data_IF_852591133778
#
_entry.id   IF_852591133778
#
_cell.length_a   1.000
_cell.length_b   1.000
_cell.length_c   1.000
_cell.angle_alpha   90.00
_cell.angle_beta   90.00
_cell.angle_gamma   90.00
#
_symmetry.space_group_name_H-M   'P 1'
#
loop_
_entity.id
_entity.type
_entity.pdbx_description
1 polymer ?
#
# COMPACT_ATOMS: atom_id res chain seq x y z
N UNK A 1 11.99 -14.87 -8.15
CA UNK A 1 13.47 -14.64 -8.45
C UNK A 1 13.36 -13.21 -8.13
N UNK A 2 14.75 -12.41 -7.60
CA UNK A 2 15.11 -11.42 -7.00
C UNK A 2 16.68 -10.91 -7.30
N UNK A 3 16.79 -9.51 -7.23
CA UNK A 3 17.90 -9.26 -7.40
C UNK A 3 17.80 -7.92 -6.11
N UNK A 4 18.97 -7.99 -5.32
CA UNK A 4 19.02 -6.50 -4.35
C UNK A 4 20.32 -5.79 -5.11
N UNK A 5 20.43 -4.33 -5.41
CA UNK A 5 21.29 -3.38 -5.99
C UNK A 5 21.85 -2.44 -4.64
N UNK A 6 23.37 -2.66 -4.13
CA UNK A 6 23.59 -2.31 -2.81
C UNK A 6 22.59 -2.77 -1.80
N UNK A 7 22.49 -1.78 -0.56
CA UNK A 7 21.83 -2.65 0.66
C UNK A 7 20.52 -1.52 0.55
N UNK A 8 20.23 -0.94 -0.58
CA UNK A 8 18.89 0.10 -0.72
C UNK A 8 18.13 -0.28 -1.97
N UNK A 9 18.22 -1.19 -2.77
CA UNK A 9 17.46 -1.40 -3.79
C UNK A 9 17.11 -2.62 -4.32
N UNK A 10 16.32 -3.08 -3.94
CA UNK A 10 15.43 -4.46 -4.87
C UNK A 10 14.54 -4.49 -5.85
N UNK A 11 14.62 -5.69 -6.65
CA UNK A 11 13.93 -5.95 -7.83
C UNK A 11 13.36 -7.69 -7.60
N UNK A 12 12.59 -7.35 -7.59
CA UNK A 12 11.63 -9.17 -7.72
C UNK A 12 11.03 -9.49 -9.01
N UNK A 13 11.30 -10.73 -9.04
CA UNK A 13 9.93 -10.94 -10.09
C UNK A 13 9.51 -12.76 -9.79
N UNK A 14 8.29 -12.32 -9.83
CA UNK A 14 7.57 -14.16 -9.58
C UNK A 14 5.93 -14.64 -9.82
N UNK A 15 5.62 -15.49 -9.96
CA UNK A 15 4.21 -16.15 -10.55
C UNK A 15 3.84 -15.68 -9.18
N UNK A 16 2.27 -15.32 -9.27
CA UNK A 16 1.41 -15.15 -7.79
C UNK A 16 0.31 -15.91 -8.61
N UNK A 17 -0.82 -16.71 -7.93
CA UNK A 17 -1.66 -17.86 -7.88
C UNK A 17 -2.66 -17.96 -6.90
N UNK A 18 -3.43 -18.37 -7.06
CA UNK A 18 -4.78 -18.99 -6.01
C UNK A 18 -6.04 -18.85 -6.42
N UNK A 19 -6.64 -19.19 -5.46
CA UNK A 19 -8.19 -19.36 -5.50
C UNK A 19 -8.69 -18.45 -4.42
N UNK A 20 -9.98 -17.83 -5.10
CA UNK A 20 -10.58 -16.78 -3.70
C UNK A 20 -11.84 -17.11 -4.17
N UNK A 21 -12.81 -17.14 -2.48
CA UNK A 21 -14.00 -17.23 -2.47
C UNK A 21 -14.07 -16.50 -1.52
N UNK A 22 -15.46 -15.79 -2.17
CA UNK A 22 -16.04 -14.44 -1.29
C UNK A 22 -17.49 -14.67 -1.22
N UNK A 23 -17.58 -15.09 0.24
CA UNK A 23 -19.38 -15.46 0.80
C UNK A 23 -19.48 -13.81 1.29
N UNK A 24 -21.04 -14.01 1.01
CA UNK A 24 -21.33 -12.51 1.40
C UNK A 24 -22.25 -12.91 2.90
N UNK A 25 -21.54 -12.41 3.51
CA UNK A 25 -22.15 -12.75 5.16
C UNK A 25 -23.65 -11.31 5.50
N UNK A 26 -23.31 -10.34 4.84
CA UNK A 26 -24.19 -8.90 5.40
C UNK A 26 -23.44 -8.53 3.76
N UNK A 27 -24.93 -7.33 3.32
CA UNK A 27 -24.89 -6.42 2.36
C UNK A 27 -26.12 -6.48 1.80
N UNK A 28 -26.15 -5.74 0.36
CA UNK A 28 -27.30 -5.36 -0.59
C UNK A 28 -26.84 -6.64 -1.58
N UNK A 29 -28.29 -6.80 -1.96
CA UNK A 29 -28.11 -8.28 -2.97
C UNK A 29 -27.80 -7.76 -4.10
N UNK A 30 -27.09 -7.11 -4.41
CA UNK A 30 -26.31 -6.71 -5.91
C UNK A 30 -24.63 -7.52 -6.36
N UNK A 31 -24.31 -7.53 -4.92
CA UNK A 31 -23.22 -8.27 -4.43
C UNK A 31 -22.81 -9.47 -5.56
N UNK A 32 -21.77 -9.80 -6.08
CA UNK A 32 -22.11 -11.06 -6.91
C UNK A 32 -21.33 -12.09 -6.21
N UNK A 33 -21.87 -13.50 -5.63
CA UNK A 33 -21.09 -14.07 -4.95
C UNK A 33 -20.07 -15.41 -6.01
N UNK A 34 -19.00 -14.65 -5.36
CA UNK A 34 -17.55 -15.36 -6.32
C UNK A 34 -17.04 -16.64 -5.96
N UNK A 35 -17.14 -17.59 -6.38
CA UNK A 35 -17.05 -18.98 -5.73
C UNK A 35 -15.92 -19.48 -6.66
N UNK A 36 -14.88 -20.00 -5.64
CA UNK A 36 -13.43 -20.51 -6.56
C UNK A 36 -12.79 -19.90 -8.03
N UNK A 37 -12.96 -18.37 -7.93
CA UNK A 37 -11.99 -17.88 -8.39
C UNK A 37 -10.90 -17.65 -8.41
N UNK A 38 -10.06 -17.98 -9.46
CA UNK A 38 -8.60 -18.18 -9.35
C UNK A 38 -8.32 -17.24 -9.68
N UNK A 39 -6.75 -16.28 -8.92
CA UNK A 39 -6.03 -15.62 -9.68
C UNK A 39 -4.87 -16.32 -10.01
N UNK A 40 -3.89 -15.87 -11.37
CA UNK A 40 -2.59 -15.86 -11.72
C UNK A 40 -1.84 -15.47 -12.42
N UNK A 41 -0.84 -14.75 -12.31
CA UNK A 41 -0.02 -14.21 -12.98
C UNK A 41 1.44 -13.83 -12.89
N UNK A 42 1.75 -12.95 -13.58
CA UNK A 42 3.15 -12.50 -13.07
C UNK A 42 3.50 -11.14 -12.44
N UNK A 43 4.21 -11.42 -11.52
CA UNK A 43 4.13 -10.06 -10.23
C UNK A 43 5.85 -9.47 -10.51
N UNK A 44 5.89 -8.22 -11.07
CA UNK A 44 7.25 -7.38 -10.90
C UNK A 44 7.12 -6.58 -9.56
N UNK A 45 7.87 -6.59 -8.53
CA UNK A 45 8.34 -5.67 -7.52
C UNK A 45 9.76 -4.79 -7.66
N UNK A 46 9.53 -3.69 -7.72
CA UNK A 46 10.71 -2.82 -7.12
C UNK A 46 10.12 -2.19 -5.52
N UNK A 47 11.41 -2.18 -5.04
CA UNK A 47 11.17 -1.37 -3.41
C UNK A 47 12.73 -0.61 -3.26
N UNK A 48 12.80 0.05 -2.73
CA UNK A 48 14.04 1.52 -2.53
C UNK A 48 13.50 1.73 -1.39
N UNK A 49 14.68 1.88 -0.69
CA UNK A 49 14.68 1.72 0.77
C UNK A 49 15.65 2.30 1.69
N UNK A 50 15.57 3.28 2.05
CA UNK A 50 16.95 4.27 2.93
C UNK A 50 16.57 4.82 4.56
N UNK A 51 15.54 4.29 4.77
CA UNK A 51 15.13 4.75 6.30
C UNK A 51 15.50 4.39 7.24
N UNK A 52 16.08 4.63 8.20
CA UNK A 52 16.53 4.54 9.58
C UNK A 52 16.04 2.71 9.63
N UNK A 53 16.48 2.51 10.95
CA UNK A 53 15.84 1.52 11.54
C UNK A 53 15.39 1.48 12.50
N UNK A 54 15.13 3.30 13.26
CA UNK A 54 14.46 3.38 14.08
C UNK A 54 12.99 2.93 14.60
N UNK A 55 11.96 2.86 15.57
CA UNK A 55 10.99 2.39 15.61
C UNK A 55 9.96 3.45 15.13
N UNK A 56 10.33 4.79 15.61
CA UNK A 56 9.66 5.56 14.84
C UNK A 56 10.79 6.17 13.26
N UNK A 57 10.97 5.98 12.42
CA UNK A 57 11.44 6.96 11.56
C UNK A 57 12.03 8.16 11.51
N UNK A 58 13.02 8.48 11.77
CA UNK A 58 13.35 9.63 11.74
C UNK A 58 14.26 10.35 10.10
N UNK A 59 14.44 9.78 9.47
CA UNK A 59 14.99 10.06 8.03
C UNK A 59 15.04 9.07 6.99
N UNK A 60 14.85 9.34 5.71
CA UNK A 60 14.86 8.35 4.70
C UNK A 60 13.70 8.27 3.86
N UNK A 61 13.80 7.64 2.89
CA UNK A 61 12.63 7.22 1.93
C UNK A 61 12.16 5.73 1.50
N UNK A 62 10.83 5.47 1.10
CA UNK A 62 10.89 4.37 0.97
C UNK A 62 10.09 4.36 -0.94
N UNK A 63 10.69 3.98 -1.68
CA UNK A 63 9.56 3.88 -2.73
C UNK A 63 9.27 2.22 -3.02
N UNK A 64 8.12 2.02 -2.90
CA UNK A 64 7.66 0.56 -3.85
C UNK A 64 6.88 0.43 -5.26
N UNK A 65 7.19 -0.54 -5.87
CA UNK A 65 6.13 0.24 -7.25
C UNK A 65 5.53 -1.88 -6.99
N UNK A 66 4.68 -1.92 -7.52
CA UNK A 66 4.35 -3.69 -7.93
C UNK A 66 3.54 -3.49 -9.63
N UNK A 67 3.83 -4.13 -9.95
CA UNK A 67 3.55 -4.53 -11.33
C UNK A 67 2.56 -5.72 -11.10
N UNK A 68 1.85 -6.06 -11.70
CA UNK A 68 1.13 -7.70 -11.40
C UNK A 68 0.22 -7.48 -13.21
N UNK A 69 0.20 -8.71 -13.70
CA UNK A 69 -0.03 -9.02 -15.28
C UNK A 69 -0.86 -10.22 -14.34
N UNK A 70 -2.40 -10.34 -14.83
CA UNK A 70 -3.26 -11.76 -14.71
C UNK A 70 -3.56 -12.05 -16.06
N UNK A 71 -2.81 -13.66 -16.37
CA UNK A 71 -2.77 -14.29 -17.13
C UNK A 71 -3.99 -15.61 -17.06
N UNK A 72 -4.49 -15.96 -17.97
CA UNK A 72 -5.61 -17.23 -18.19
C UNK A 72 -4.90 -18.09 -17.88
N UNK A 73 -3.58 -18.60 -18.95
CA UNK A 73 -2.85 -19.84 -18.70
C UNK A 73 -2.43 -19.88 -17.47
N UNK A 74 -2.10 -19.05 -16.62
CA UNK A 74 -1.84 -19.21 -15.09
C UNK A 74 -2.51 -19.27 -14.04
N UNK A 75 -4.19 -19.08 -14.72
CA UNK A 75 -5.70 -19.42 -13.27
C UNK A 75 -5.44 -17.69 -13.10
N UNK A 76 -5.70 -17.04 -13.90
CA UNK A 76 -6.83 -15.96 -13.70
C UNK A 76 -8.12 -15.98 -14.72
N UNK A 77 -8.85 -15.22 -14.34
CA UNK A 77 -10.49 -15.36 -14.53
C UNK A 77 -10.57 -14.11 -16.14
N UNK A 78 -9.42 -13.60 -15.89
CA UNK A 78 -9.21 -12.45 -17.10
C UNK A 78 -7.96 -12.20 -17.44
N UNK A 79 -7.42 -11.72 -18.37
CA UNK A 79 -6.12 -10.95 -18.24
C UNK A 79 -6.46 -9.50 -18.22
N UNK A 80 -5.54 -9.16 -17.33
CA UNK A 80 -5.30 -7.38 -16.54
C UNK A 80 -4.24 -7.16 -16.21
N UNK A 81 -3.64 -5.86 -16.17
CA UNK A 81 -2.73 -4.98 -16.15
C UNK A 81 -3.04 -3.89 -14.56
N UNK A 82 -2.02 -4.70 -13.73
CA UNK A 82 -2.54 -3.81 -12.32
C UNK A 82 -0.98 -3.11 -12.35
N UNK A 83 -0.90 -2.18 -11.79
CA UNK A 83 0.37 -1.06 -11.81
C UNK A 83 -0.03 -0.62 -9.73
N UNK A 84 0.30 -0.79 -8.97
CA UNK A 84 0.39 0.15 -7.68
C UNK A 84 1.88 0.49 -7.20
N UNK A 85 1.53 2.15 -6.79
CA UNK A 85 2.70 2.30 -6.17
C UNK A 85 2.36 2.60 -4.63
N UNK A 86 3.84 3.44 -4.24
CA UNK A 86 3.87 4.24 -3.11
C UNK A 86 5.51 4.41 -2.76
N UNK A 87 4.99 6.21 -2.56
CA UNK A 87 6.17 6.32 -1.81
C UNK A 87 6.28 7.32 -0.59
N UNK A 88 7.40 7.18 -0.18
CA UNK A 88 7.14 7.80 1.05
C UNK A 88 8.57 8.65 1.96
N UNK A 89 8.58 9.70 1.90
CA UNK A 89 9.92 10.77 2.75
C UNK A 89 9.43 10.66 4.05
N UNK A 90 10.67 10.79 4.79
CA UNK A 90 10.84 11.45 6.34
C UNK A 90 11.94 12.38 5.90
N UNK A 91 11.75 13.41 6.39
CA UNK A 91 12.19 14.45 7.23
C UNK A 91 12.45 15.27 8.27
N UNK A 92 13.67 14.68 8.88
CA UNK A 92 14.00 15.65 10.26
C UNK A 92 13.47 17.26 9.98
N UNK A 93 13.50 17.58 11.13
CA UNK A 93 13.61 19.09 11.33
C UNK A 93 13.31 19.67 12.78
N UNK A 94 14.69 19.93 13.18
CA UNK A 94 15.04 20.29 14.16
C UNK A 94 15.11 18.97 15.54
N UNK A 95 13.49 19.35 16.07
CA UNK A 95 13.71 17.72 16.92
C UNK A 95 12.19 17.07 16.95
N UNK A 96 11.77 17.53 15.44
CA UNK A 96 10.30 17.33 15.26
C UNK A 96 10.74 16.60 13.27
N UNK A 97 9.64 15.94 13.10
CA UNK A 97 9.47 15.07 11.97
C UNK A 97 8.30 15.16 11.35
N UNK A 98 8.74 15.31 9.75
CA UNK A 98 7.46 15.46 8.30
C UNK A 98 7.43 13.87 7.77
N UNK A 99 6.75 13.92 7.74
CA UNK A 99 5.97 12.47 7.11
C UNK A 99 5.43 12.61 5.60
N UNK A 100 6.02 12.58 4.82
CA UNK A 100 5.21 12.77 3.37
C UNK A 100 4.96 11.46 2.85
N UNK A 101 3.55 10.92 2.59
CA UNK A 101 3.28 9.80 1.54
C UNK A 101 2.16 9.89 0.47
N UNK A 102 2.44 9.34 -0.83
CA UNK A 102 1.91 9.54 -1.56
C UNK A 102 1.78 7.73 -2.13
N UNK A 103 0.62 7.59 -2.36
CA UNK A 103 0.21 6.36 -2.74
C UNK A 103 -0.92 6.14 -3.82
N UNK A 104 -1.12 5.51 -4.73
CA UNK A 104 -1.71 5.19 -6.28
C UNK A 104 -1.77 3.91 -6.98
N UNK A 105 -2.50 3.75 -7.68
CA UNK A 105 -2.51 2.92 -8.37
C UNK A 105 -3.61 2.62 -9.33
N UNK A 106 -3.22 2.20 -10.56
CA UNK A 106 -4.07 2.15 -11.83
C UNK A 106 -4.22 0.54 -12.61
N UNK A 107 -5.36 0.04 -13.31
CA UNK A 107 -5.28 -0.84 -14.23
C UNK A 107 -5.15 -0.72 -15.33
N UNK A 108 -5.11 -1.37 -16.34
CA UNK A 108 -4.88 -1.36 -17.92
C UNK A 108 -5.11 -2.57 -18.48
N UNK A 109 -5.84 -2.36 -19.50
CA UNK A 109 -6.56 -3.19 -20.61
C UNK A 109 -8.03 -3.45 -20.17
N UNK A 110 -8.18 -4.74 -19.67
CA UNK A 110 -9.70 -5.45 -19.25
C UNK A 110 -10.20 -5.00 -17.99
N UNK A 111 -11.20 -5.33 -17.75
CA UNK A 111 -11.98 -4.87 -16.07
C UNK A 111 -11.13 -5.48 -15.13
N UNK A 112 -11.29 -5.00 -14.08
CA UNK A 112 -10.22 -5.76 -12.70
C UNK A 112 -11.46 -6.56 -12.44
N UNK A 113 -11.03 -7.63 -12.22
CA UNK A 113 -11.92 -8.53 -11.36
C UNK A 113 -12.51 -7.79 -9.95
N UNK A 114 -13.09 -8.20 -9.37
CA UNK A 114 -13.84 -7.10 -8.08
C UNK A 114 -13.10 -7.48 -6.74
N UNK A 115 -12.07 -8.64 -6.64
CA UNK A 115 -11.31 -9.09 -5.77
C UNK A 115 -9.81 -8.67 -5.75
N UNK A 116 -9.75 -8.14 -6.81
CA UNK A 116 -8.50 -7.44 -7.08
C UNK A 116 -8.25 -5.56 -7.83
N UNK A 117 -9.68 -5.38 -7.38
CA UNK A 117 -9.99 -3.84 -6.96
C UNK A 117 -9.43 -2.93 -6.03
N UNK A 118 -8.85 -1.82 -6.51
CA UNK A 118 -8.26 -0.81 -5.13
C UNK A 118 -9.23 -0.63 -4.52
N UNK A 119 -8.99 -1.02 -3.07
CA UNK A 119 -9.67 -0.22 -2.17
C UNK A 119 -8.83 0.60 -0.99
N UNK A 120 -9.68 1.93 -0.93
CA UNK A 120 -9.27 2.91 -0.05
C UNK A 120 -10.47 3.11 1.35
N UNK A 121 -9.57 3.69 2.10
CA UNK A 121 -10.12 3.68 3.55
C UNK A 121 -9.31 3.38 4.38
N UNK A 122 -9.40 3.87 5.78
CA UNK A 122 -8.82 3.02 6.63
C UNK A 122 -8.01 4.43 7.28
N UNK A 123 -7.54 4.04 9.19
CA UNK A 123 -6.83 4.86 9.61
C UNK A 123 -5.45 5.37 9.15
N UNK A 124 -5.22 4.39 8.33
CA UNK A 124 -3.40 4.34 7.66
C UNK A 124 -3.56 5.30 6.30
N UNK A 125 -4.46 4.99 5.44
CA UNK A 125 -4.74 5.35 4.23
C UNK A 125 -5.79 6.97 3.77
N UNK A 126 -7.12 6.76 4.42
CA UNK A 126 -7.72 7.58 4.67
C UNK A 126 -8.58 7.58 5.84
N UNK A 127 -7.80 8.80 7.44
CA UNK A 127 -9.07 8.82 8.38
C UNK A 127 -10.12 9.44 7.99
N UNK A 128 -11.31 8.78 8.64
CA UNK A 128 -12.71 9.07 8.48
C UNK A 128 -13.28 8.13 7.46
N UNK A 129 -12.98 7.11 6.80
CA UNK A 129 -13.33 6.10 6.51
C UNK A 129 -12.97 5.08 6.77
N UNK A 130 -14.17 4.07 6.45
CA UNK A 130 -14.12 2.86 7.16
C UNK A 130 -12.90 1.61 6.01
N UNK A 131 -12.51 0.72 6.23
CA UNK A 131 -11.30 -0.09 6.01
C UNK A 131 -11.86 -0.48 4.82
N UNK A 132 -11.69 -0.32 3.49
CA UNK A 132 -12.27 -0.81 1.98
C UNK A 132 -13.22 -0.20 1.61
N UNK A 133 -13.92 0.93 2.17
CA UNK A 133 -15.09 1.84 2.06
C UNK A 133 -15.42 1.97 0.17
N UNK A 134 -14.44 2.76 -0.22
CA UNK A 134 -14.43 3.30 -1.34
C UNK A 134 -13.45 2.31 -2.61
N UNK A 135 -13.73 2.19 -3.24
CA UNK A 135 -13.29 0.93 -4.35
C UNK A 135 -13.44 1.52 -5.85
N UNK A 136 -12.02 0.90 -6.75
CA UNK A 136 -11.90 1.59 -7.78
C UNK A 136 -11.31 0.94 -8.84
N UNK A 137 -11.14 1.33 -9.90
CA UNK A 137 -10.05 0.83 -10.70
C UNK A 137 -8.48 1.55 -11.05
N UNK A 138 -9.25 2.58 -10.35
CA UNK A 138 -7.64 3.01 -10.30
C UNK A 138 -7.99 4.67 -8.82
N UNK A 139 -7.31 4.85 -8.21
CA UNK A 139 -6.46 5.67 -6.98
C UNK A 139 -5.77 6.44 -6.27
N UNK A 140 -5.66 7.70 -6.12
CA UNK A 140 -4.36 8.06 -5.60
C UNK A 140 -4.98 8.59 -4.38
N UNK A 141 -3.78 8.90 -3.41
CA UNK A 141 -3.66 9.17 -1.93
C UNK A 141 -2.81 9.91 -1.72
N UNK A 142 -2.70 10.86 -0.81
CA UNK A 142 -1.77 11.70 -0.04
C UNK A 142 -1.93 11.92 1.08
N UNK A 143 -0.64 12.06 1.69
CA UNK A 143 -1.01 12.24 3.17
C UNK A 143 0.72 12.59 3.69
N UNK A 144 0.33 13.95 5.14
CA UNK A 144 1.39 14.55 5.04
C UNK A 144 1.05 14.62 6.83
N UNK A 145 2.12 14.07 7.78
CA UNK A 145 2.10 14.36 9.17
C UNK A 145 3.08 15.28 9.45
N UNK A 146 2.95 15.76 10.52
CA UNK A 146 3.77 16.40 11.48
C UNK A 146 3.67 15.87 12.78
N UNK A 147 4.99 15.82 13.43
CA UNK A 147 5.25 15.07 14.90
C UNK A 147 6.10 16.10 15.22
N UNK A 148 5.98 16.88 16.82
CA UNK A 148 6.36 17.42 17.47
C UNK A 148 6.88 16.61 18.24
N UNK A 149 8.27 16.80 18.69
CA UNK A 149 9.38 16.45 20.04
C UNK A 149 8.66 16.86 21.22
N UNK A 150 7.88 16.85 22.38
CA UNK A 150 7.26 17.35 23.38
C UNK A 150 8.46 17.04 24.68
N UNK A 151 8.38 15.67 24.99
CA UNK A 151 8.96 15.31 25.74
C UNK A 151 10.70 14.57 25.53
N UNK A 152 11.41 14.50 26.60
CA UNK A 152 12.37 13.67 26.87
C UNK A 152 11.60 12.32 27.76
N UNK A 153 11.25 11.05 27.44
CA UNK A 153 10.72 10.07 28.53
C UNK A 153 12.19 8.75 29.03
N UNK A 154 11.44 8.17 30.31
CA UNK A 154 12.61 7.41 30.54
C UNK A 154 12.71 5.95 29.06
N UNK A 155 14.06 6.01 29.58
CA UNK A 155 13.97 4.78 28.19
C UNK A 155 13.24 3.60 28.24
N UNK A 156 12.78 3.04 30.00
CA UNK A 156 12.14 1.73 29.77
C UNK A 156 10.30 2.02 29.10
N UNK A 157 10.11 3.32 28.78
CA UNK A 157 8.60 3.74 28.33
C UNK A 157 8.96 4.47 26.33
N UNK A 158 10.10 4.06 26.06
CA UNK A 158 10.19 4.58 24.63
C UNK A 158 11.39 6.01 25.01
N UNK A 159 12.14 6.63 24.59
CA UNK A 159 12.92 8.01 24.64
C UNK A 159 12.51 9.02 24.50
N UNK A 160 11.35 8.97 23.38
CA UNK A 160 10.63 10.54 23.63
C UNK A 160 8.93 10.12 23.22
N UNK A 161 8.12 11.44 23.38
CA UNK A 161 6.85 11.92 23.39
C UNK A 161 6.72 12.40 22.45
N UNK A 162 6.19 12.27 21.13
CA UNK A 162 5.29 12.86 20.36
C UNK A 162 4.19 13.06 19.92
N UNK A 163 3.76 14.82 19.65
CA UNK A 163 2.37 14.82 19.82
C UNK A 163 2.44 15.37 18.20
N UNK A 164 1.20 15.42 17.75
CA UNK A 164 1.34 16.01 16.07
C UNK A 164 -0.23 15.71 15.25
N UNK A 165 -0.21 15.92 14.07
CA UNK A 165 -1.27 16.04 12.87
C UNK A 165 -0.99 15.49 11.89
N UNK A 166 -2.37 14.71 11.04
CA UNK A 166 -2.07 14.93 9.95
C UNK A 166 -2.98 15.17 8.71
N UNK A 167 -2.64 14.97 7.27
CA UNK A 167 -3.65 15.32 6.72
C UNK A 167 -3.92 14.93 5.54
N UNK A 168 -4.87 14.68 5.28
CA UNK A 168 -4.72 13.26 4.04
C UNK A 168 -5.99 13.87 2.70
N UNK A 169 -5.20 13.65 1.95
CA UNK A 169 -6.53 13.65 0.38
C UNK A 169 -6.37 12.35 -0.64
N UNK A 170 -7.43 12.38 -0.84
CA UNK A 170 -7.72 10.96 -2.05
C UNK A 170 -8.92 11.05 -2.65
N UNK A 171 -8.59 10.50 -3.93
CA UNK A 171 -9.55 10.19 -4.81
C UNK A 171 -9.44 9.48 -6.23
#
# INVERSE_FOLDING_TARGET
AGRVFGNRAELRAGLRGGGQTVDREIGTPDLPEISGEGYGGLSIRYTYDTRDRDVLWQDGSLVRMTYFRGEESLGAVAQYDRLEGMAMMVVPFNRNVLYLRATGGASFGSDLPIYDTFTLGGPVSMPGLNLGELRGTSYWAGQASYLQRIADISYVFGQSLYAGFALSAAD
#
